data_IF_531258699775
#
_entry.id   IF_531258699775
#
_cell.length_a   1.000
_cell.length_b   1.000
_cell.length_c   1.000
_cell.angle_alpha   90.00
_cell.angle_beta   90.00
_cell.angle_gamma   90.00
#
_symmetry.space_group_name_H-M   'P 1'
#
loop_
_entity.id
_entity.type
_entity.pdbx_description
1 polymer ?
#
# COMPACT_ATOMS: atom_id res chain seq x y z
N UNK A 1 -8.81 44.17 32.69
CA UNK A 1 -8.72 42.68 32.78
C UNK A 1 -9.27 42.29 31.76
N UNK A 2 -8.65 41.57 30.60
CA UNK A 2 -9.63 41.33 29.44
C UNK A 2 -9.69 39.77 29.52
N UNK A 3 -10.95 39.27 29.55
CA UNK A 3 -11.27 38.32 29.84
C UNK A 3 -10.60 37.08 28.62
N UNK A 4 -10.66 36.43 29.02
CA UNK A 4 -9.15 35.17 27.75
C UNK A 4 -10.87 34.17 27.04
N UNK A 5 -10.96 34.42 26.28
CA UNK A 5 -12.30 33.67 25.23
C UNK A 5 -11.54 32.04 25.33
N UNK A 6 -12.56 31.20 26.17
CA UNK A 6 -11.66 29.67 26.24
C UNK A 6 -12.49 29.40 24.90
N UNK A 7 -11.21 29.07 24.03
CA UNK A 7 -11.73 28.67 22.37
C UNK A 7 -12.94 26.97 22.87
N UNK A 8 -14.14 27.70 22.40
CA UNK A 8 -15.16 26.03 22.13
C UNK A 8 -14.23 25.14 21.76
N UNK A 9 -14.22 24.55 22.14
CA UNK A 9 -13.88 23.09 21.20
C UNK A 9 -14.98 22.94 20.30
N UNK A 10 -15.08 22.78 18.41
CA UNK A 10 -16.08 22.15 17.78
C UNK A 10 -16.60 20.68 18.22
N UNK A 11 -18.21 20.77 18.59
CA UNK A 11 -18.66 19.57 19.35
C UNK A 11 -18.77 18.94 17.93
N UNK A 12 -18.11 17.98 17.38
CA UNK A 12 -18.38 17.17 15.96
C UNK A 12 -17.24 16.73 15.42
N UNK A 13 -17.39 16.09 14.16
CA UNK A 13 -16.39 15.69 12.93
C UNK A 13 -16.16 17.09 12.30
N UNK A 14 -14.77 17.06 11.84
CA UNK A 14 -14.26 18.86 11.36
C UNK A 14 -15.16 18.64 9.71
N UNK A 15 -15.87 19.27 9.45
CA UNK A 15 -16.35 19.29 8.24
C UNK A 15 -15.65 20.60 7.13
N UNK A 16 -14.95 21.66 7.90
CA UNK A 16 -14.11 22.30 7.31
C UNK A 16 -13.08 22.03 6.88
N UNK A 17 -12.35 22.64 5.57
CA UNK A 17 -10.89 22.03 5.29
C UNK A 17 -10.08 23.07 5.86
N UNK A 18 -8.86 22.60 6.79
CA UNK A 18 -7.99 23.33 6.75
C UNK A 18 -6.71 22.74 6.10
N UNK A 19 -5.34 23.52 6.25
CA UNK A 19 -4.14 23.36 5.86
C UNK A 19 -3.78 22.19 6.34
N UNK A 20 -3.60 22.19 7.88
CA UNK A 20 -3.06 21.39 8.90
C UNK A 20 -3.90 20.37 9.13
N UNK A 21 -5.12 20.24 8.55
CA UNK A 21 -5.83 19.23 8.93
C UNK A 21 -5.61 18.44 7.56
N UNK A 22 -5.23 18.81 6.38
CA UNK A 22 -4.99 18.24 5.52
C UNK A 22 -3.78 17.62 5.29
N UNK A 23 -2.49 18.32 6.26
CA UNK A 23 -1.46 17.70 6.26
C UNK A 23 -1.78 16.75 7.13
N UNK A 24 -2.27 16.11 7.99
CA UNK A 24 -1.97 15.52 9.27
C UNK A 24 -2.72 14.67 8.84
N UNK A 25 -3.96 14.47 7.95
CA UNK A 25 -4.73 13.30 7.32
C UNK A 25 -3.90 12.72 6.03
N UNK A 26 -2.98 13.56 5.35
CA UNK A 26 -1.83 12.85 4.57
C UNK A 26 -0.72 12.21 5.21
N UNK A 27 -0.36 12.78 6.00
CA UNK A 27 1.20 12.13 7.14
C UNK A 27 0.59 10.96 7.63
N UNK A 28 -0.62 10.93 8.11
CA UNK A 28 -1.40 9.57 8.54
C UNK A 28 -1.33 8.18 7.37
N UNK A 29 -1.92 8.92 6.27
CA UNK A 29 -1.90 8.26 4.90
C UNK A 29 -0.73 8.18 4.32
N UNK A 30 0.73 8.59 4.56
CA UNK A 30 2.12 8.34 3.97
C UNK A 30 2.22 7.18 5.31
N UNK A 31 1.64 7.09 6.41
CA UNK A 31 2.76 6.26 7.21
C UNK A 31 1.95 5.06 7.09
N UNK A 32 1.03 4.45 5.78
CA UNK A 32 0.56 3.56 5.73
C UNK A 32 -1.12 3.18 6.41
N UNK A 33 -1.63 4.00 6.92
CA UNK A 33 -3.18 3.99 7.48
C UNK A 33 -4.03 4.16 6.13
N UNK A 34 -4.97 3.33 6.59
CA UNK A 34 -6.22 3.75 5.09
C UNK A 34 -6.75 4.68 5.57
N UNK A 35 -7.27 5.54 4.13
CA UNK A 35 -8.56 6.54 4.50
C UNK A 35 -9.73 6.38 5.77
N UNK A 36 -10.18 5.01 5.75
CA UNK A 36 -11.09 4.98 6.31
C UNK A 36 -10.15 4.37 7.65
N UNK A 37 -9.69 3.97 8.07
CA UNK A 37 -8.50 4.17 9.54
C UNK A 37 -8.49 5.71 9.92
N UNK A 38 -8.61 6.70 9.10
CA UNK A 38 -8.17 7.84 9.59
C UNK A 38 -9.72 8.43 9.69
N UNK A 39 -10.70 8.08 9.49
CA UNK A 39 -11.83 8.68 9.02
C UNK A 39 -12.88 8.13 10.70
N UNK A 40 -12.40 6.88 11.44
CA UNK A 40 -12.91 6.99 12.42
C UNK A 40 -12.55 7.26 13.31
N UNK A 41 -11.37 8.30 13.40
CA UNK A 41 -11.21 9.14 14.50
C UNK A 41 -12.26 10.29 14.69
N UNK A 42 -12.98 10.56 15.77
CA UNK A 42 -13.67 11.66 15.81
C UNK A 42 -13.25 12.41 15.67
N UNK A 43 -11.94 13.04 15.61
CA UNK A 43 -10.89 14.82 15.61
C UNK A 43 -10.93 14.60 13.62
N UNK A 44 -11.25 13.71 13.26
CA UNK A 44 -10.85 13.45 11.75
C UNK A 44 -12.12 13.73 11.27
N UNK A 45 -12.44 14.15 9.79
CA UNK A 45 -13.58 14.05 9.15
C UNK A 45 -13.90 12.92 8.41
N UNK A 46 -15.40 13.01 7.94
CA UNK A 46 -15.84 11.26 7.82
C UNK A 46 -15.31 10.79 6.35
N UNK A 47 -15.74 10.13 5.77
CA UNK A 47 -15.28 9.52 4.18
C UNK A 47 -15.59 10.55 3.25
N UNK A 48 -17.27 10.74 3.47
CA UNK A 48 -17.83 11.62 2.51
C UNK A 48 -16.95 12.73 2.39
N UNK A 49 -16.92 13.24 3.05
CA UNK A 49 -15.89 15.09 3.63
C UNK A 49 -14.71 14.42 2.72
N UNK A 50 -13.93 13.34 2.98
CA UNK A 50 -12.80 13.27 2.56
C UNK A 50 -12.86 13.17 0.67
N UNK A 51 -13.70 12.30 0.18
CA UNK A 51 -14.16 12.00 -1.12
C UNK A 51 -14.34 13.67 -1.88
N UNK A 52 -14.87 14.43 -1.27
CA UNK A 52 -15.72 15.61 -1.71
C UNK A 52 -14.47 16.76 -1.48
N UNK A 53 -13.55 16.83 -0.93
CA UNK A 53 -11.98 17.65 -0.32
C UNK A 53 -11.45 17.26 -1.69
N UNK A 54 -11.11 15.61 -2.11
CA UNK A 54 -10.40 15.47 -3.33
C UNK A 54 -11.04 15.50 -4.73
N UNK A 55 -12.08 15.92 -4.59
CA UNK A 55 -12.69 16.52 -5.64
C UNK A 55 -12.79 17.83 -6.54
N UNK A 56 -12.91 18.56 -4.88
CA UNK A 56 -13.13 19.93 -5.21
C UNK A 56 -11.92 20.60 -4.71
N UNK A 57 -11.02 20.44 -4.35
CA UNK A 57 -9.38 20.79 -3.94
C UNK A 57 -8.61 19.69 -4.52
N UNK A 58 -7.49 20.58 -5.58
CA UNK A 58 -6.34 20.40 -6.08
C UNK A 58 -5.35 19.91 -5.20
N UNK A 59 -4.83 20.96 -4.69
CA UNK A 59 -4.00 20.69 -3.93
C UNK A 59 -3.96 19.61 -2.77
N UNK A 60 -5.56 18.98 -2.07
CA UNK A 60 -5.51 17.99 -1.40
C UNK A 60 -4.83 16.80 -2.03
N UNK A 61 -6.02 16.49 -3.72
CA UNK A 61 -5.80 15.61 -4.43
C UNK A 61 -4.42 15.50 -4.41
N UNK A 62 -3.45 16.32 -5.10
CA UNK A 62 -2.22 16.37 -4.90
C UNK A 62 -1.35 15.92 -3.73
N UNK A 63 -1.79 16.21 -2.81
CA UNK A 63 -0.56 16.14 -1.63
C UNK A 63 -1.25 14.49 -1.15
N UNK A 64 -2.62 14.15 -1.48
CA UNK A 64 -2.82 12.98 -0.92
C UNK A 64 -2.52 11.83 -2.04
N UNK A 65 -1.90 12.08 -3.33
CA UNK A 65 -1.56 11.27 -4.02
C UNK A 65 -0.07 10.99 -3.76
N UNK A 66 0.86 11.99 -3.52
CA UNK A 66 1.94 12.19 -3.22
C UNK A 66 2.08 10.69 -1.38
N UNK A 67 1.35 11.08 -0.79
CA UNK A 67 0.90 10.16 0.37
C UNK A 67 0.64 9.21 0.59
N UNK A 68 -0.31 8.89 -0.71
CA UNK A 68 -0.41 7.26 -1.45
C UNK A 68 0.78 6.63 -1.80
N UNK A 69 1.59 7.47 -2.58
CA UNK A 69 3.01 7.08 -3.04
C UNK A 69 3.85 6.35 -1.88
N UNK A 70 4.05 7.47 -0.79
CA UNK A 70 4.88 7.14 0.34
C UNK A 70 4.25 5.63 1.12
N UNK A 71 3.15 5.89 1.24
CA UNK A 71 2.51 4.47 1.96
C UNK A 71 2.96 3.13 1.22
N UNK A 72 2.96 3.27 -0.03
CA UNK A 72 3.74 1.69 -0.11
C UNK A 72 4.98 1.18 0.36
N UNK A 73 6.33 2.29 0.53
CA UNK A 73 7.34 2.20 1.49
C UNK A 73 6.90 2.11 2.78
N UNK A 74 6.01 2.46 3.80
CA UNK A 74 5.45 2.40 5.14
C UNK A 74 5.08 0.88 4.80
N UNK A 75 4.44 0.57 4.10
CA UNK A 75 3.86 -1.07 3.73
C UNK A 75 4.56 -1.99 4.25
N UNK A 76 5.51 -1.73 3.21
CA UNK A 76 6.90 -2.59 2.62
C UNK A 76 7.66 -2.81 4.09
N UNK A 77 8.31 -1.89 5.03
CA UNK A 77 8.58 -1.94 6.85
C UNK A 77 7.29 -2.60 7.15
N UNK A 78 6.27 -2.47 7.31
CA UNK A 78 5.72 -2.96 8.12
C UNK A 78 5.34 -4.44 7.94
N UNK A 79 5.74 -4.82 6.67
CA UNK A 79 5.90 -6.28 6.31
C UNK A 79 6.96 -6.55 6.83
N UNK A 80 8.26 -6.34 7.30
CA UNK A 80 9.20 -6.60 7.96
C UNK A 80 9.21 -6.85 8.85
N UNK A 81 8.42 -6.11 9.76
CA UNK A 81 8.23 -5.86 11.49
C UNK A 81 7.15 -7.15 11.73
N UNK A 82 6.16 -7.43 10.72
CA UNK A 82 5.28 -8.58 11.20
C UNK A 82 5.61 -10.04 10.42
N UNK A 83 6.87 -9.96 9.64
CA UNK A 83 7.42 -11.44 9.65
C UNK A 83 8.60 -11.73 10.71
N UNK A 84 8.94 -10.70 11.12
CA UNK A 84 10.41 -10.83 12.23
C UNK A 84 9.38 -11.04 13.62
N UNK A 85 8.64 -10.11 13.87
CA UNK A 85 7.29 -10.28 15.75
C UNK A 85 6.56 -11.45 15.14
N UNK A 86 6.93 -12.49 15.08
CA UNK A 86 5.63 -13.77 15.39
C UNK A 86 5.40 -14.33 16.35
N UNK A 87 4.54 -14.08 17.38
CA UNK A 87 4.07 -14.68 18.70
C UNK A 87 4.67 -16.43 18.58
N UNK A 88 5.29 -16.10 19.82
CA UNK A 88 5.42 -17.72 20.35
C UNK A 88 4.81 -17.87 21.86
N UNK A 89 4.03 -19.44 21.75
CA UNK A 89 3.25 -20.03 22.52
C UNK A 89 4.23 -20.85 23.14
N UNK A 90 3.87 -21.25 24.50
CA UNK A 90 3.83 -22.52 25.18
C UNK A 90 3.15 -23.84 23.94
N UNK A 91 4.27 -24.79 23.91
CA UNK A 91 3.66 -26.14 23.41
C UNK A 91 2.45 -26.65 24.67
N UNK A 92 1.45 -27.40 24.19
CA UNK A 92 1.01 -27.85 25.60
C UNK A 92 0.82 -29.22 24.99
N UNK A 93 0.91 -29.83 25.57
CA UNK A 93 0.39 -31.29 26.13
C UNK A 93 -0.27 -32.19 26.68
N UNK A 94 -1.45 -32.77 26.47
CA UNK A 94 -2.91 -32.93 27.06
C UNK A 94 -2.92 -31.53 27.97
N UNK A 95 -3.26 -30.68 27.70
CA UNK A 95 -3.09 -29.33 27.69
C UNK A 95 -2.84 -28.41 29.22
N UNK A 96 -1.17 -29.43 29.04
CA UNK A 96 -0.01 -28.38 29.91
C UNK A 96 1.16 -28.32 29.13
N UNK A 97 1.74 -27.02 29.68
CA UNK A 97 2.82 -26.73 29.00
C UNK A 97 3.92 -28.02 29.08
N UNK A 98 4.84 -28.67 27.98
CA UNK A 98 5.60 -29.13 28.11
C UNK A 98 6.96 -27.94 28.27
N UNK A 99 7.88 -28.72 29.60
CA UNK A 99 8.68 -28.31 29.75
C UNK A 99 9.77 -29.31 29.46
N UNK A 100 11.26 -28.72 29.29
CA UNK A 100 12.46 -29.29 29.33
C UNK A 100 13.47 -28.43 30.36
N UNK A 101 13.85 -29.41 31.03
CA UNK A 101 15.20 -28.48 32.01
C UNK A 101 14.01 -27.50 32.85
N UNK A 102 12.60 -27.98 33.47
CA UNK A 102 12.13 -26.78 34.23
C UNK A 102 11.59 -25.61 33.00
N UNK A 103 11.79 -25.67 32.08
CA UNK A 103 11.62 -24.41 30.88
C UNK A 103 10.70 -24.66 29.65
N UNK A 104 9.12 -23.45 29.71
CA UNK A 104 8.50 -24.01 28.66
C UNK A 104 8.88 -24.16 27.65
N UNK A 105 8.51 -25.23 26.78
CA UNK A 105 8.95 -25.37 25.24
C UNK A 105 8.12 -24.06 24.42
N UNK A 106 8.50 -23.31 23.76
CA UNK A 106 7.78 -22.14 22.95
C UNK A 106 7.78 -22.78 21.46
N UNK A 107 6.83 -22.57 20.61
CA UNK A 107 6.50 -22.56 19.40
C UNK A 107 5.75 -21.95 19.08
N UNK A 108 5.97 -21.50 17.78
CA UNK A 108 5.37 -20.55 16.99
C UNK A 108 4.01 -21.06 16.58
N UNK A 109 2.56 -20.04 17.02
CA UNK A 109 1.47 -20.25 17.17
C UNK A 109 1.37 -20.31 15.66
N UNK A 110 0.68 -21.35 14.91
CA UNK A 110 0.28 -22.02 13.73
C UNK A 110 -1.04 -20.82 13.16
N UNK A 111 -1.91 -20.12 14.09
CA UNK A 111 -2.85 -19.38 13.76
C UNK A 111 -2.11 -17.89 13.68
N UNK A 112 -1.62 -17.90 14.31
CA UNK A 112 -0.42 -15.86 14.19
C UNK A 112 0.05 -16.18 12.83
N UNK A 113 0.91 -16.97 12.99
CA UNK A 113 1.69 -17.08 11.63
C UNK A 113 0.62 -17.04 10.18
N UNK A 114 -0.01 -17.72 10.10
CA UNK A 114 -1.34 -17.88 9.41
C UNK A 114 -1.69 -16.53 8.76
N UNK A 115 -2.04 -15.88 9.71
CA UNK A 115 -2.49 -14.46 10.21
C UNK A 115 -1.42 -13.46 9.66
N UNK A 116 0.03 -13.67 10.02
CA UNK A 116 1.17 -12.98 9.70
C UNK A 116 0.88 -13.00 8.03
N UNK A 117 1.05 -14.01 7.33
CA UNK A 117 1.53 -14.62 6.33
C UNK A 117 -0.17 -13.40 5.54
N UNK A 118 -0.91 -13.61 5.82
CA UNK A 118 -2.08 -12.73 5.28
C UNK A 118 -1.63 -11.51 5.08
N UNK A 119 -1.78 -10.76 5.97
CA UNK A 119 -1.20 -9.19 6.49
C UNK A 119 0.06 -8.83 5.52
N UNK A 120 0.57 -9.76 5.20
CA UNK A 120 2.41 -9.72 4.52
C UNK A 120 1.59 -9.44 3.18
N UNK A 121 0.96 -10.68 2.41
CA UNK A 121 0.49 -11.27 1.40
C UNK A 121 -0.10 -9.62 0.89
N UNK A 122 -1.41 -9.05 1.25
CA UNK A 122 -2.07 -7.87 1.63
C UNK A 122 -1.53 -6.77 0.99
N UNK A 123 -0.36 -6.62 2.11
CA UNK A 123 0.45 -5.23 1.71
C UNK A 123 1.41 -5.09 0.36
N UNK A 124 2.06 -6.46 0.55
CA UNK A 124 2.99 -6.88 -0.94
C UNK A 124 2.13 -6.16 -1.78
N UNK A 125 0.47 -6.71 -2.41
CA UNK A 125 -0.47 -6.41 -3.29
C UNK A 125 -0.13 -5.05 -2.66
N UNK A 126 -0.77 -4.25 -2.21
CA UNK A 126 -1.44 -2.95 -2.04
C UNK A 126 0.00 -2.20 -2.52
N UNK A 127 1.10 -2.36 -2.10
CA UNK A 127 2.54 -1.49 -2.12
C UNK A 127 2.75 -1.73 -3.98
N UNK A 128 2.75 -2.93 -4.64
CA UNK A 128 3.17 -3.36 -5.93
C UNK A 128 1.98 -2.36 -6.73
N UNK A 129 0.48 -2.22 -6.44
CA UNK A 129 -0.27 -1.44 -7.20
C UNK A 129 0.11 0.02 -7.12
N UNK A 130 0.75 0.45 -5.76
CA UNK A 130 0.45 1.60 -5.22
C UNK A 130 2.18 2.34 -5.97
N UNK A 131 3.32 1.50 -5.96
CA UNK A 131 4.51 1.85 -6.63
C UNK A 131 4.74 0.93 -7.54
N UNK A 132 4.30 0.90 -8.44
CA UNK A 132 4.56 -0.83 -9.50
C UNK A 132 6.28 -0.64 -10.33
N UNK A 133 6.64 0.63 -10.34
CA UNK A 133 7.92 0.71 -11.11
C UNK A 133 9.24 -0.09 -10.07
N UNK A 134 8.47 0.12 -8.61
CA UNK A 134 9.54 0.31 -7.63
C UNK A 134 9.50 -1.30 -6.66
N UNK A 135 8.05 -1.93 -6.58
CA UNK A 135 7.31 -3.41 -6.02
C UNK A 135 6.37 -3.77 -7.19
N UNK A 136 6.58 -3.47 -8.10
CA UNK A 136 5.78 -4.32 -8.93
C UNK A 136 6.35 -5.77 -9.65
N UNK A 137 5.96 -6.43 -10.45
CA UNK A 137 6.40 -7.52 -11.08
C UNK A 137 6.86 -7.48 -11.87
N UNK A 138 8.36 -7.52 -12.59
CA UNK A 138 9.02 -7.04 -13.52
C UNK A 138 8.13 -8.28 -14.71
N UNK A 139 7.15 -7.70 -15.51
CA UNK A 139 6.95 -8.08 -17.14
C UNK A 139 7.72 -7.62 -17.64
N UNK A 140 9.04 -8.72 -18.09
CA UNK A 140 9.75 -8.53 -19.56
C UNK A 140 9.27 -9.08 -20.63
N UNK A 141 8.20 -7.73 -21.33
CA UNK A 141 7.51 -7.92 -22.23
C UNK A 141 8.88 -8.01 -23.81
N UNK A 142 9.08 -9.51 -23.55
CA UNK A 142 10.39 -9.51 -24.75
C UNK A 142 9.56 -9.27 -26.03
N UNK A 143 9.60 -7.91 -26.44
CA UNK A 143 9.35 -8.13 -28.08
C UNK A 143 10.14 -8.33 -29.13
N UNK A 144 11.28 -8.73 -28.15
CA UNK A 144 12.33 -9.36 -29.33
C UNK A 144 11.77 -10.92 -30.04
N UNK A 145 11.22 -10.70 -31.15
CA UNK A 145 10.60 -11.80 -31.99
C UNK A 145 11.03 -13.51 -31.88
N UNK A 146 10.51 -13.88 -30.91
CA UNK A 146 10.75 -15.86 -30.72
C UNK A 146 10.86 -16.29 -32.76
N UNK A 147 11.97 -16.75 -32.49
CA UNK A 147 11.99 -17.21 -34.39
C UNK A 147 10.71 -18.00 -34.45
N UNK A 148 9.95 -17.11 -35.65
CA UNK A 148 8.61 -17.98 -36.16
C UNK A 148 7.88 -16.85 -35.31
N UNK A 149 7.81 -15.95 -35.20
CA UNK A 149 7.03 -14.46 -34.94
C UNK A 149 6.38 -14.19 -36.01
N UNK A 150 4.86 -14.08 -36.29
CA UNK A 150 4.65 -13.68 -37.32
C UNK A 150 4.78 -11.98 -37.77
N UNK A 151 5.37 -11.56 -36.86
CA UNK A 151 5.62 -9.83 -36.83
C UNK A 151 6.81 -9.75 -37.39
N UNK A 152 8.04 -10.70 -36.74
CA UNK A 152 9.62 -10.98 -37.79
C UNK A 152 9.60 -11.58 -39.04
N UNK A 153 8.28 -12.59 -38.82
CA UNK A 153 8.56 -13.12 -40.53
C UNK A 153 7.99 -11.83 -41.76
N UNK A 154 7.09 -11.01 -41.19
CA UNK A 154 6.13 -10.03 -42.01
C UNK A 154 7.33 -8.82 -42.32
N UNK A 155 8.36 -8.59 -41.25
CA UNK A 155 8.79 -7.15 -41.24
C UNK A 155 9.94 -7.71 -42.03
N UNK A 156 10.74 -9.29 -41.83
CA UNK A 156 11.90 -9.68 -42.91
C UNK A 156 11.34 -9.78 -44.05
N UNK A 157 9.82 -10.26 -44.47
CA UNK A 157 9.72 -10.14 -45.94
C UNK A 157 9.41 -8.65 -46.48
N UNK A 158 9.04 -7.79 -45.13
CA UNK A 158 8.90 -6.20 -46.26
C UNK A 158 10.52 -5.49 -46.26
N UNK A 159 11.46 -6.07 -45.21
CA UNK A 159 12.45 -5.36 -45.23
C UNK A 159 13.34 -6.06 -46.78
N UNK A 160 13.42 -7.38 -46.96
CA UNK A 160 13.94 -8.26 -48.60
C UNK A 160 13.28 -7.83 -49.37
N UNK A 161 12.19 -7.21 -50.01
CA UNK A 161 11.08 -6.59 -51.16
C UNK A 161 11.51 -5.46 -51.55
N UNK A 162 13.00 -4.77 -51.71
CA UNK A 162 13.35 -3.87 -52.53
C UNK A 162 12.64 -3.90 -53.67
N UNK A 163 11.28 -3.07 -53.63
CA UNK A 163 10.37 -2.34 -54.67
C UNK A 163 11.78 -2.22 -55.84
N UNK A 164 12.33 -2.63 -56.98
CA UNK A 164 13.37 -2.30 -58.09
C UNK A 164 11.82 -1.46 -58.75
N UNK A 165 12.14 -0.38 -58.95
CA UNK A 165 11.42 0.39 -59.93
C UNK A 165 11.89 -0.61 -61.44
N UNK A 166 10.57 -1.04 -62.12
CA UNK A 166 10.46 -1.42 -63.30
C UNK A 166 10.70 0.18 -63.96
N UNK A 167 11.92 -0.29 -65.22
CA UNK A 167 12.00 0.51 -66.00
C UNK A 167 11.28 -0.02 -67.42
N UNK A 168 10.11 0.65 -67.80
CA UNK A 168 9.91 0.41 -69.17
C UNK A 168 10.12 1.45 -70.33
#
# INVERSE_FOLDING_TARGET
MPKKEEGKTPLGRPTLYTPELSYSICERLASGESMRSVSRDDAMPCMATLFKWLSENEAFSEQYAKAKGESADALVEDMLDIADNQVEQPLLVDGLPLQIDGKPVMVKDAVSVNHAKLRVDVRKWAASKLKPKKYGDKVDLNHGGQEGNPLTVLLGEISGTTLEPKND
#
